data_IF_892033252438
#
_entry.id   IF_892033252438
#
_cell.length_a   1.000
_cell.length_b   1.000
_cell.length_c   1.000
_cell.angle_alpha   90.00
_cell.angle_beta   90.00
_cell.angle_gamma   90.00
#
_symmetry.space_group_name_H-M   'P 1'
#
loop_
_entity.id
_entity.type
_entity.pdbx_description
1 polymer ?
2 non-polymer ?
3 non-polymer ?
4 water ?
#
# COMPACT_ATOMS: atom_id res chain seq x y z
N UNK A 14 -13.38 -27.87 -7.01
CA UNK A 14 -12.19 -28.71 -7.06
C UNK A 14 -12.52 -30.18 -6.80
N UNK A 15 -11.91 -31.07 -7.58
CA UNK A 15 -12.12 -32.49 -7.39
C UNK A 15 -11.48 -32.94 -6.09
N UNK A 16 -11.92 -34.10 -5.60
CA UNK A 16 -11.40 -34.55 -4.33
C UNK A 16 -9.99 -35.10 -4.50
N UNK A 17 -9.67 -35.62 -5.70
CA UNK A 17 -8.30 -36.00 -6.00
C UNK A 17 -7.36 -34.79 -5.97
N UNK A 18 -7.82 -33.66 -6.52
CA UNK A 18 -6.99 -32.46 -6.50
C UNK A 18 -6.76 -31.98 -5.07
N UNK A 19 -7.81 -31.99 -4.25
CA UNK A 19 -7.69 -31.57 -2.85
C UNK A 19 -6.71 -32.47 -2.11
N UNK A 20 -6.78 -33.79 -2.34
CA UNK A 20 -5.83 -34.69 -1.71
C UNK A 20 -4.41 -34.42 -2.19
N UNK A 21 -4.24 -34.04 -3.45
CA UNK A 21 -2.91 -33.68 -3.94
C UNK A 21 -2.37 -32.46 -3.23
N UNK A 22 -3.21 -31.45 -2.98
CA UNK A 22 -2.79 -30.30 -2.18
C UNK A 22 -2.36 -30.73 -0.78
N UNK A 23 -3.17 -31.59 -0.13
CA UNK A 23 -2.84 -32.05 1.21
C UNK A 23 -1.54 -32.84 1.23
N UNK A 24 -1.24 -33.57 0.16
CA UNK A 24 0.02 -34.31 0.10
C UNK A 24 1.23 -33.37 0.11
N UNK A 25 1.06 -32.13 -0.36
CA UNK A 25 2.16 -31.18 -0.36
C UNK A 25 2.33 -30.50 0.99
N UNK A 26 1.25 -29.89 1.50
CA UNK A 26 1.37 -29.00 2.65
C UNK A 26 0.94 -29.64 3.96
N UNK A 27 0.25 -30.78 3.91
CA UNK A 27 -0.29 -31.39 5.12
C UNK A 27 -1.76 -31.10 5.26
N UNK A 28 -2.53 -32.08 5.72
CA UNK A 28 -3.99 -31.92 5.81
C UNK A 28 -4.44 -30.70 6.61
N UNK A 29 -3.86 -30.35 7.76
CA UNK A 29 -4.33 -29.15 8.48
C UNK A 29 -4.17 -27.87 7.69
N UNK A 30 -3.34 -27.86 6.65
CA UNK A 30 -2.98 -26.65 5.93
C UNK A 30 -3.73 -26.50 4.61
N UNK A 31 -4.78 -27.29 4.41
CA UNK A 31 -5.70 -27.14 3.28
C UNK A 31 -7.10 -27.04 3.85
N UNK A 32 -7.87 -26.06 3.39
CA UNK A 32 -9.25 -25.95 3.82
C UNK A 32 -10.17 -25.69 2.62
N UNK A 33 -11.25 -26.48 2.54
CA UNK A 33 -12.34 -26.22 1.61
C UNK A 33 -13.61 -25.78 2.32
N UNK A 34 -13.53 -25.45 3.60
CA UNK A 34 -14.70 -25.02 4.34
C UNK A 34 -15.14 -23.62 3.90
N UNK A 35 -16.45 -23.44 3.74
CA UNK A 35 -16.98 -22.20 3.19
C UNK A 35 -16.57 -20.99 4.03
N UNK A 36 -16.66 -21.09 5.36
CA UNK A 36 -16.32 -19.95 6.21
C UNK A 36 -14.87 -19.56 6.04
N UNK A 37 -13.96 -20.53 5.99
CA UNK A 37 -12.54 -20.24 5.81
C UNK A 37 -12.29 -19.62 4.44
N UNK A 38 -12.95 -20.15 3.40
CA UNK A 38 -12.81 -19.57 2.07
C UNK A 38 -13.36 -18.16 2.01
N UNK A 39 -14.51 -17.91 2.66
CA UNK A 39 -15.09 -16.58 2.61
C UNK A 39 -14.20 -15.55 3.29
N UNK A 40 -13.53 -15.93 4.39
CA UNK A 40 -12.62 -15.02 5.06
C UNK A 40 -11.41 -14.67 4.19
N UNK A 41 -11.10 -15.50 3.21
CA UNK A 41 -10.00 -15.25 2.28
C UNK A 41 -10.48 -14.78 0.92
N UNK A 42 -11.75 -14.45 0.78
CA UNK A 42 -12.32 -14.04 -0.49
C UNK A 42 -12.50 -12.55 -0.66
N UNK A 43 -12.01 -11.75 0.28
CA UNK A 43 -12.19 -10.31 0.22
C UNK A 43 -11.01 -9.66 0.93
N UNK A 44 -10.85 -8.36 0.67
CA UNK A 44 -9.88 -7.57 1.41
C UNK A 44 -10.62 -6.40 2.06
N UNK A 45 -10.03 -5.21 2.06
CA UNK A 45 -10.71 -4.03 2.61
C UNK A 45 -11.48 -3.26 1.55
N UNK A 46 -11.46 -3.70 0.30
CA UNK A 46 -12.13 -3.01 -0.79
C UNK A 46 -13.62 -3.31 -0.79
N UNK A 47 -14.33 -2.65 -1.71
CA UNK A 47 -15.75 -2.86 -1.94
C UNK A 47 -16.06 -4.08 -2.79
N UNK A 48 -15.05 -4.69 -3.39
CA UNK A 48 -15.30 -5.75 -4.36
C UNK A 48 -15.92 -6.95 -3.65
N UNK A 49 -16.99 -7.46 -4.23
CA UNK A 49 -17.81 -8.47 -3.55
C UNK A 49 -16.93 -9.64 -3.15
N UNK A 50 -17.18 -10.16 -1.95
CA UNK A 50 -16.45 -11.34 -1.52
C UNK A 50 -16.66 -12.46 -2.53
N UNK A 51 -15.56 -12.91 -3.12
CA UNK A 51 -15.60 -14.04 -4.05
C UNK A 51 -14.70 -15.11 -3.48
N UNK A 52 -15.27 -16.16 -2.89
CA UNK A 52 -14.48 -17.11 -2.15
C UNK A 52 -13.70 -18.02 -3.08
N UNK A 53 -12.42 -18.22 -2.81
CA UNK A 53 -11.66 -19.24 -3.50
C UNK A 53 -12.27 -20.61 -3.21
N UNK A 54 -11.93 -21.58 -4.06
CA UNK A 54 -12.40 -22.94 -3.86
C UNK A 54 -11.66 -23.65 -2.73
N UNK A 55 -10.47 -23.19 -2.39
CA UNK A 55 -9.72 -23.75 -1.27
C UNK A 55 -8.72 -22.69 -0.79
N UNK A 56 -8.31 -22.82 0.46
CA UNK A 56 -7.22 -22.03 1.03
C UNK A 56 -6.12 -22.99 1.44
N UNK A 57 -4.88 -22.67 1.08
CA UNK A 57 -3.71 -23.50 1.34
C UNK A 57 -2.65 -22.65 2.01
N UNK A 58 -2.00 -23.20 3.04
CA UNK A 58 -0.94 -22.54 3.78
C UNK A 58 0.37 -23.32 3.59
N UNK A 59 1.18 -22.98 2.60
CA UNK A 59 2.47 -23.65 2.45
C UNK A 59 3.39 -23.30 3.62
N UNK A 60 4.22 -24.28 4.00
CA UNK A 60 5.11 -24.12 5.14
C UNK A 60 6.55 -23.79 4.76
N UNK A 61 6.89 -23.88 3.47
CA UNK A 61 8.21 -23.53 3.00
C UNK A 61 8.13 -23.28 1.50
N UNK A 62 9.25 -22.81 0.94
CA UNK A 62 9.25 -22.43 -0.47
C UNK A 62 9.08 -23.65 -1.37
N UNK A 63 9.64 -24.79 -0.98
CA UNK A 63 9.43 -26.00 -1.77
C UNK A 63 7.95 -26.32 -1.90
N UNK A 64 7.20 -26.16 -0.81
CA UNK A 64 5.77 -26.38 -0.85
C UNK A 64 5.06 -25.33 -1.70
N UNK A 65 5.49 -24.07 -1.63
CA UNK A 65 4.91 -23.06 -2.52
C UNK A 65 5.06 -23.48 -3.97
N UNK A 66 6.28 -23.89 -4.34
CA UNK A 66 6.56 -24.30 -5.70
C UNK A 66 5.68 -25.48 -6.13
N UNK A 67 5.52 -26.47 -5.25
CA UNK A 67 4.75 -27.65 -5.60
C UNK A 67 3.25 -27.35 -5.67
N UNK A 68 2.75 -26.46 -4.81
CA UNK A 68 1.36 -26.05 -4.91
C UNK A 68 1.12 -25.30 -6.22
N UNK A 69 2.02 -24.37 -6.54
CA UNK A 69 1.89 -23.61 -7.78
C UNK A 69 1.90 -24.54 -8.99
N UNK A 70 2.86 -25.46 -9.04
CA UNK A 70 2.96 -26.37 -10.17
C UNK A 70 1.69 -27.23 -10.30
N UNK A 71 1.18 -27.71 -9.18
CA UNK A 71 -0.03 -28.52 -9.20
C UNK A 71 -1.22 -27.72 -9.75
N UNK A 72 -1.43 -26.50 -9.23
CA UNK A 72 -2.54 -25.69 -9.71
C UNK A 72 -2.36 -25.33 -11.18
N UNK A 73 -1.17 -24.85 -11.54
CA UNK A 73 -0.93 -24.35 -12.89
C UNK A 73 -1.19 -25.44 -13.92
N UNK A 74 -0.64 -26.63 -13.69
CA UNK A 74 -0.77 -27.69 -14.67
C UNK A 74 -2.18 -28.28 -14.73
N UNK A 75 -2.98 -28.10 -13.69
CA UNK A 75 -4.36 -28.55 -13.70
C UNK A 75 -5.35 -27.46 -14.10
N UNK A 76 -4.88 -26.28 -14.48
CA UNK A 76 -5.79 -25.23 -14.90
C UNK A 76 -6.55 -24.57 -13.78
N UNK A 77 -5.98 -24.55 -12.58
CA UNK A 77 -6.63 -24.01 -11.39
C UNK A 77 -6.01 -22.65 -11.07
N UNK A 78 -6.79 -21.57 -11.00
CA UNK A 78 -6.21 -20.27 -10.67
C UNK A 78 -5.55 -20.23 -9.30
N UNK A 79 -4.56 -19.36 -9.19
CA UNK A 79 -3.77 -19.19 -7.97
C UNK A 79 -3.94 -17.74 -7.51
N UNK A 80 -4.31 -17.55 -6.25
CA UNK A 80 -4.45 -16.22 -5.68
C UNK A 80 -3.51 -16.11 -4.48
N UNK A 81 -2.38 -15.40 -4.62
CA UNK A 81 -1.52 -15.17 -3.45
C UNK A 81 -2.24 -14.30 -2.43
N UNK A 82 -2.03 -14.61 -1.15
CA UNK A 82 -2.73 -13.92 -0.08
C UNK A 82 -1.73 -13.64 1.02
N UNK A 83 -1.58 -12.37 1.37
CA UNK A 83 -0.71 -12.01 2.48
C UNK A 83 -1.51 -11.82 3.75
N UNK A 84 -1.72 -10.57 4.11
CA UNK A 84 -2.56 -10.18 5.24
C UNK A 84 -3.95 -9.68 4.84
N UNK A 85 -4.29 -9.65 3.55
CA UNK A 85 -5.63 -9.29 3.13
C UNK A 85 -6.04 -7.87 3.44
N UNK A 86 -5.07 -6.96 3.55
CA UNK A 86 -5.36 -5.55 3.84
C UNK A 86 -5.41 -4.68 2.59
N UNK A 87 -5.27 -5.26 1.40
CA UNK A 87 -5.36 -4.48 0.18
C UNK A 87 -6.71 -3.81 0.04
N UNK A 88 -6.75 -2.80 -0.83
CA UNK A 88 -7.97 -2.00 -0.98
C UNK A 88 -8.49 -2.00 -2.42
N UNK A 89 -8.02 -2.92 -3.27
CA UNK A 89 -8.47 -2.93 -4.66
C UNK A 89 -8.97 -4.29 -5.12
N UNK A 90 -9.23 -5.22 -4.20
CA UNK A 90 -9.78 -6.51 -4.58
C UNK A 90 -8.76 -7.49 -5.08
N UNK A 91 -7.49 -7.29 -4.78
CA UNK A 91 -6.45 -8.16 -5.29
C UNK A 91 -6.63 -9.62 -4.93
N UNK A 92 -7.19 -9.90 -3.75
CA UNK A 92 -7.37 -11.29 -3.33
C UNK A 92 -8.72 -11.87 -3.70
N UNK A 93 -9.60 -11.10 -4.32
CA UNK A 93 -10.92 -11.61 -4.67
C UNK A 93 -10.79 -12.69 -5.73
N UNK A 94 -11.37 -13.87 -5.48
CA UNK A 94 -11.20 -15.01 -6.38
C UNK A 94 -12.27 -14.96 -7.47
N UNK A 95 -12.07 -14.04 -8.42
CA UNK A 95 -13.06 -13.78 -9.45
C UNK A 95 -13.29 -15.01 -10.33
N UNK A 96 -12.30 -15.89 -10.43
CA UNK A 96 -12.42 -17.11 -11.22
C UNK A 96 -12.25 -18.37 -10.36
N UNK A 97 -12.52 -18.26 -9.06
CA UNK A 97 -12.30 -19.36 -8.14
C UNK A 97 -10.82 -19.69 -8.01
N UNK A 98 -10.55 -20.92 -7.62
CA UNK A 98 -9.20 -21.42 -7.56
C UNK A 98 -8.70 -21.56 -6.14
N UNK A 99 -7.37 -21.58 -6.01
CA UNK A 99 -6.68 -21.85 -4.75
C UNK A 99 -6.08 -20.56 -4.24
N UNK A 100 -6.51 -20.15 -3.05
CA UNK A 100 -5.92 -19.02 -2.35
C UNK A 100 -4.74 -19.54 -1.55
N UNK A 101 -3.56 -18.99 -1.78
CA UNK A 101 -2.35 -19.42 -1.09
C UNK A 101 -2.04 -18.38 -0.01
N UNK A 102 -2.37 -18.72 1.23
CA UNK A 102 -2.02 -17.87 2.36
C UNK A 102 -0.57 -18.14 2.73
N UNK A 103 0.27 -17.12 2.62
CA UNK A 103 1.72 -17.29 2.72
C UNK A 103 2.27 -16.99 4.11
N UNK A 104 1.41 -16.72 5.10
CA UNK A 104 1.88 -16.10 6.33
C UNK A 104 2.50 -17.08 7.32
N UNK A 105 2.44 -18.39 7.10
CA UNK A 105 3.12 -19.30 8.01
C UNK A 105 4.63 -19.30 7.79
N UNK A 106 5.08 -18.76 6.66
CA UNK A 106 6.50 -18.58 6.39
C UNK A 106 6.80 -17.20 6.94
N UNK A 107 7.31 -17.15 8.16
CA UNK A 107 7.33 -15.90 8.92
C UNK A 107 8.70 -15.60 9.51
N UNK A 108 9.76 -16.07 8.87
CA UNK A 108 11.11 -15.93 9.41
C UNK A 108 11.84 -14.73 8.82
N UNK A 109 12.59 -14.05 9.68
CA UNK A 109 13.55 -13.03 9.28
C UNK A 109 14.91 -13.70 9.20
N UNK A 110 15.60 -13.51 8.07
CA UNK A 110 16.91 -14.14 7.87
C UNK A 110 17.85 -13.13 7.25
N UNK A 111 19.13 -13.53 7.16
CA UNK A 111 20.15 -12.77 6.46
C UNK A 111 20.20 -11.32 6.91
N UNK A 112 20.01 -11.10 8.21
CA UNK A 112 20.13 -9.75 8.75
C UNK A 112 21.59 -9.33 8.64
N UNK A 113 21.84 -8.30 7.82
CA UNK A 113 23.18 -7.78 7.58
C UNK A 113 23.15 -6.31 7.97
N UNK A 114 23.34 -6.04 9.27
CA UNK A 114 23.26 -4.67 9.74
C UNK A 114 24.37 -3.82 9.14
N UNK A 115 25.57 -4.39 8.98
CA UNK A 115 26.69 -3.65 8.40
C UNK A 115 26.44 -3.24 6.95
N UNK A 116 25.54 -3.95 6.25
CA UNK A 116 25.18 -3.63 4.87
C UNK A 116 23.83 -2.94 4.75
N UNK A 117 23.12 -2.73 5.86
CA UNK A 117 21.78 -2.15 5.85
C UNK A 117 20.79 -3.01 5.07
N UNK A 118 20.74 -4.32 5.36
CA UNK A 118 19.86 -5.18 4.58
C UNK A 118 19.38 -6.36 5.42
N UNK A 119 18.23 -6.92 5.00
CA UNK A 119 17.61 -8.05 5.70
C UNK A 119 16.70 -8.76 4.70
N UNK A 120 16.45 -10.04 4.95
CA UNK A 120 15.52 -10.85 4.13
C UNK A 120 14.35 -11.27 5.01
N UNK A 121 13.12 -11.09 4.50
CA UNK A 121 11.91 -11.41 5.23
C UNK A 121 11.00 -12.31 4.40
N UNK A 122 10.35 -13.26 5.06
CA UNK A 122 9.34 -14.13 4.49
C UNK A 122 7.97 -13.48 4.60
N UNK A 123 6.96 -14.00 3.90
CA UNK A 123 5.68 -13.26 3.78
C UNK A 123 4.94 -13.04 5.09
N UNK A 124 5.13 -13.89 6.10
CA UNK A 124 4.47 -13.69 7.38
C UNK A 124 5.05 -12.58 8.23
N UNK A 125 6.18 -12.00 7.84
CA UNK A 125 6.81 -10.92 8.59
C UNK A 125 6.11 -9.61 8.25
N UNK A 126 5.64 -8.89 9.27
CA UNK A 126 5.09 -7.56 9.10
C UNK A 126 6.13 -6.52 9.46
N UNK A 127 5.85 -5.26 9.11
CA UNK A 127 6.75 -4.17 9.50
C UNK A 127 6.96 -4.12 11.00
N UNK A 128 5.88 -4.30 11.77
CA UNK A 128 6.02 -4.25 13.23
C UNK A 128 6.93 -5.36 13.74
N UNK A 129 6.79 -6.57 13.19
CA UNK A 129 7.66 -7.66 13.59
C UNK A 129 9.12 -7.36 13.26
N UNK A 130 9.37 -6.84 12.04
CA UNK A 130 10.74 -6.54 11.65
C UNK A 130 11.34 -5.45 12.54
N UNK A 131 10.61 -4.36 12.74
CA UNK A 131 11.16 -3.28 13.55
C UNK A 131 11.33 -3.68 15.01
N UNK A 132 10.47 -4.55 15.53
CA UNK A 132 10.68 -5.10 16.86
C UNK A 132 11.96 -5.93 16.91
N UNK A 133 12.15 -6.79 15.91
CA UNK A 133 13.37 -7.59 15.81
C UNK A 133 14.60 -6.69 15.73
N UNK A 134 14.45 -5.48 15.19
CA UNK A 134 15.56 -4.57 14.96
C UNK A 134 15.78 -3.58 16.08
N UNK A 135 14.94 -3.53 17.11
CA UNK A 135 15.20 -2.59 18.18
C UNK A 135 16.50 -3.00 18.89
N UNK A 136 17.31 -2.02 19.23
CA UNK A 136 18.69 -2.10 19.72
C UNK A 136 19.73 -2.14 18.60
N UNK A 137 19.31 -2.30 17.34
CA UNK A 137 20.27 -2.36 16.24
C UNK A 137 20.67 -0.98 15.73
N UNK A 138 19.91 0.05 16.04
CA UNK A 138 20.10 1.34 15.41
C UNK A 138 19.56 1.45 14.00
N UNK A 139 18.89 0.41 13.51
CA UNK A 139 18.32 0.38 12.18
C UNK A 139 16.81 0.18 12.27
N UNK A 140 16.12 0.57 11.21
CA UNK A 140 14.67 0.40 11.13
C UNK A 140 14.26 0.31 9.66
N UNK A 141 13.07 -0.23 9.43
CA UNK A 141 12.50 -0.27 8.10
C UNK A 141 11.41 0.79 8.00
N UNK A 142 11.51 1.74 7.05
CA UNK A 142 10.64 2.93 7.11
C UNK A 142 9.30 2.85 6.40
N UNK A 143 9.10 1.98 5.42
CA UNK A 143 7.89 2.06 4.60
C UNK A 143 6.70 1.58 5.41
N UNK A 144 5.76 2.49 5.70
CA UNK A 144 4.79 2.30 6.78
C UNK A 144 3.33 2.51 6.34
N UNK A 145 2.74 1.56 5.62
CA UNK A 145 1.28 1.53 5.49
C UNK A 145 0.65 1.49 6.87
N UNK A 146 -0.57 2.03 6.95
CA UNK A 146 -1.28 2.07 8.22
C UNK A 146 -1.65 0.71 8.77
N UNK A 147 -1.86 -0.27 7.89
CA UNK A 147 -2.14 -1.63 8.34
C UNK A 147 -0.82 -2.35 8.60
N UNK A 148 -0.83 -3.25 9.58
CA UNK A 148 0.38 -4.06 9.77
C UNK A 148 0.31 -5.17 8.76
N UNK A 149 0.78 -4.86 7.56
CA UNK A 149 0.67 -5.73 6.41
C UNK A 149 1.92 -6.60 6.25
N UNK A 150 1.73 -7.74 5.58
CA UNK A 150 2.86 -8.53 5.11
C UNK A 150 3.82 -7.67 4.30
N UNK A 151 5.11 -7.74 4.65
CA UNK A 151 6.12 -7.00 3.89
C UNK A 151 6.23 -7.51 2.45
N UNK A 152 6.05 -8.81 2.25
CA UNK A 152 6.05 -9.32 0.88
C UNK A 152 4.80 -8.88 0.13
N UNK A 153 3.67 -8.76 0.82
CA UNK A 153 2.48 -8.19 0.20
C UNK A 153 2.70 -6.74 -0.19
N UNK A 154 3.41 -6.00 0.66
CA UNK A 154 3.77 -4.62 0.37
C UNK A 154 4.67 -4.53 -0.87
N UNK A 155 5.61 -5.47 -1.01
CA UNK A 155 6.38 -5.53 -2.25
C UNK A 155 5.48 -5.83 -3.44
N UNK A 156 4.52 -6.74 -3.25
CA UNK A 156 3.62 -7.10 -4.35
C UNK A 156 2.77 -5.92 -4.80
N UNK A 157 2.32 -5.08 -3.86
CA UNK A 157 1.47 -3.97 -4.26
C UNK A 157 2.25 -2.72 -4.63
N UNK A 158 3.55 -2.67 -4.35
CA UNK A 158 4.30 -1.45 -4.57
C UNK A 158 3.97 -0.37 -3.56
N UNK A 159 3.80 -0.75 -2.30
CA UNK A 159 3.27 0.12 -1.28
C UNK A 159 4.20 1.30 -0.98
N UNK A 160 3.61 2.34 -0.39
CA UNK A 160 4.40 3.39 0.23
C UNK A 160 3.89 3.65 1.64
N UNK A 161 4.08 4.86 2.15
CA UNK A 161 3.63 5.17 3.50
C UNK A 161 3.99 6.59 3.83
N UNK A 162 3.75 6.97 5.10
CA UNK A 162 4.05 8.34 5.52
C UNK A 162 5.53 8.65 5.44
N UNK A 163 6.41 7.67 5.68
CA UNK A 163 7.84 7.92 5.64
C UNK A 163 8.42 7.97 4.24
N UNK A 164 7.63 7.65 3.21
CA UNK A 164 8.18 7.48 1.88
C UNK A 164 8.74 8.80 1.32
N UNK A 165 8.17 9.93 1.70
CA UNK A 165 8.63 11.22 1.18
C UNK A 165 10.13 11.40 1.41
N UNK A 166 10.64 10.89 2.54
CA UNK A 166 12.07 10.96 2.83
C UNK A 166 12.80 9.66 2.55
N UNK A 167 12.22 8.52 2.89
CA UNK A 167 12.94 7.25 2.93
C UNK A 167 12.61 6.31 1.77
N UNK A 168 11.72 6.70 0.87
CA UNK A 168 11.43 5.93 -0.32
C UNK A 168 10.24 4.99 -0.16
N UNK A 169 9.75 4.52 -1.30
CA UNK A 169 8.65 3.57 -1.36
C UNK A 169 9.20 2.14 -1.30
N UNK A 170 8.33 1.14 -1.42
CA UNK A 170 8.81 -0.22 -1.58
C UNK A 170 9.73 -0.36 -2.78
N UNK A 171 9.41 0.30 -3.90
CA UNK A 171 10.25 0.23 -5.09
C UNK A 171 11.67 0.72 -4.78
N UNK A 172 11.79 1.75 -3.94
CA UNK A 172 13.11 2.27 -3.57
C UNK A 172 13.84 1.36 -2.60
N UNK A 173 13.13 0.53 -1.84
CA UNK A 173 13.72 -0.19 -0.73
C UNK A 173 13.72 -1.70 -0.89
N UNK A 174 13.27 -2.24 -2.01
CA UNK A 174 13.35 -3.67 -2.30
C UNK A 174 14.60 -3.89 -3.15
N UNK A 175 15.54 -4.67 -2.64
CA UNK A 175 16.85 -4.91 -3.24
C UNK A 175 16.87 -6.22 -4.03
N UNK A 176 15.99 -7.16 -3.67
CA UNK A 176 15.96 -8.48 -4.28
C UNK A 176 14.64 -9.12 -3.88
N UNK A 177 14.19 -10.06 -4.69
CA UNK A 177 12.96 -10.80 -4.42
C UNK A 177 13.18 -12.25 -4.76
N UNK A 178 12.63 -13.14 -3.94
CA UNK A 178 12.53 -14.54 -4.26
C UNK A 178 11.09 -14.80 -4.69
N UNK A 179 10.92 -15.33 -5.91
CA UNK A 179 9.62 -15.43 -6.54
C UNK A 179 9.42 -16.85 -7.04
N UNK A 180 8.33 -17.48 -6.64
CA UNK A 180 7.90 -18.71 -7.26
C UNK A 180 7.05 -18.32 -8.47
N UNK A 181 7.56 -18.62 -9.66
CA UNK A 181 6.83 -18.30 -10.88
C UNK A 181 5.60 -19.20 -11.01
N UNK A 182 4.64 -18.84 -11.87
CA UNK A 182 3.36 -19.56 -11.90
C UNK A 182 3.46 -21.07 -12.08
N UNK A 183 4.43 -21.55 -12.86
CA UNK A 183 4.59 -22.99 -13.07
C UNK A 183 5.47 -23.65 -12.01
N UNK A 184 5.88 -22.90 -10.99
CA UNK A 184 6.63 -23.46 -9.87
C UNK A 184 8.12 -23.20 -9.88
N UNK A 185 8.68 -22.66 -10.95
CA UNK A 185 10.11 -22.38 -10.98
C UNK A 185 10.46 -21.29 -9.96
N UNK A 186 11.65 -21.39 -9.40
CA UNK A 186 12.09 -20.45 -8.37
C UNK A 186 13.04 -19.43 -8.99
N UNK A 187 12.70 -18.16 -8.87
CA UNK A 187 13.49 -17.06 -9.40
C UNK A 187 13.96 -16.18 -8.26
N UNK A 188 15.25 -15.87 -8.23
CA UNK A 188 15.79 -14.81 -7.39
C UNK A 188 16.08 -13.64 -8.31
N UNK A 189 15.28 -12.57 -8.19
CA UNK A 189 15.24 -11.57 -9.26
C UNK A 189 16.62 -10.94 -9.52
N UNK A 190 17.39 -10.69 -8.47
CA UNK A 190 18.73 -10.15 -8.61
C UNK A 190 19.83 -11.19 -8.36
N UNK A 191 19.45 -12.46 -8.28
CA UNK A 191 20.41 -13.52 -8.02
C UNK A 191 20.34 -13.99 -6.57
N UNK A 192 20.49 -15.29 -6.35
CA UNK A 192 20.30 -15.84 -5.01
C UNK A 192 21.34 -15.29 -4.04
N UNK A 193 20.86 -14.73 -2.93
CA UNK A 193 21.70 -14.23 -1.88
C UNK A 193 22.29 -12.86 -2.12
N UNK A 194 21.99 -12.22 -3.25
CA UNK A 194 22.66 -10.98 -3.61
C UNK A 194 22.01 -9.77 -2.95
N UNK A 195 22.86 -8.81 -2.58
CA UNK A 195 22.38 -7.56 -2.01
C UNK A 195 23.49 -6.53 -2.22
N UNK A 196 23.09 -5.35 -2.70
CA UNK A 196 24.05 -4.33 -3.10
C UNK A 196 23.30 -3.03 -3.31
N UNK A 197 24.04 -1.94 -3.48
CA UNK A 197 23.42 -0.63 -3.60
C UNK A 197 22.96 -0.29 -5.01
N UNK A 198 23.63 -0.81 -6.03
CA UNK A 198 23.25 -0.52 -7.40
C UNK A 198 23.80 -1.62 -8.30
N UNK A 199 23.17 -1.77 -9.46
CA UNK A 199 23.65 -2.72 -10.45
C UNK A 199 23.13 -2.32 -11.82
N UNK A 200 23.96 -2.54 -12.84
CA UNK A 200 23.56 -2.47 -14.23
C UNK A 200 23.58 -3.84 -14.91
N UNK A 201 23.55 -4.92 -14.13
CA UNK A 201 23.77 -6.27 -14.66
C UNK A 201 22.49 -6.81 -15.28
N UNK A 202 22.40 -6.75 -16.61
CA UNK A 202 21.23 -7.30 -17.29
C UNK A 202 20.03 -6.39 -17.13
N UNK A 203 18.85 -6.96 -17.30
CA UNK A 203 17.60 -6.22 -17.10
C UNK A 203 17.19 -6.33 -15.64
N UNK A 204 16.73 -5.22 -15.07
CA UNK A 204 16.35 -5.21 -13.66
C UNK A 204 15.04 -5.97 -13.50
N UNK A 205 15.13 -7.21 -13.04
CA UNK A 205 13.92 -8.02 -12.84
C UNK A 205 13.22 -7.68 -11.54
N UNK A 206 13.95 -7.17 -10.53
CA UNK A 206 13.33 -6.86 -9.25
C UNK A 206 12.21 -5.86 -9.41
N UNK A 207 12.45 -4.80 -10.18
CA UNK A 207 11.44 -3.76 -10.35
C UNK A 207 10.20 -4.24 -11.07
N UNK A 208 10.32 -5.28 -11.90
CA UNK A 208 9.18 -5.82 -12.60
C UNK A 208 8.21 -6.49 -11.64
N UNK A 209 8.73 -7.16 -10.62
CA UNK A 209 7.89 -7.89 -9.69
C UNK A 209 7.35 -7.04 -8.56
N UNK A 210 8.03 -5.93 -8.21
CA UNK A 210 7.43 -4.98 -7.28
C UNK A 210 6.22 -4.34 -7.98
N UNK A 211 5.08 -4.35 -7.29
CA UNK A 211 3.88 -3.80 -7.90
C UNK A 211 3.21 -4.70 -8.89
N UNK A 212 3.52 -6.01 -8.87
CA UNK A 212 2.90 -6.96 -9.78
C UNK A 212 1.63 -7.59 -9.22
N UNK A 213 1.36 -7.44 -7.92
CA UNK A 213 0.07 -7.77 -7.31
C UNK A 213 -0.27 -9.25 -7.37
N UNK A 214 0.73 -10.11 -7.46
CA UNK A 214 0.45 -11.53 -7.52
C UNK A 214 0.02 -12.03 -8.88
N UNK A 215 0.17 -11.22 -9.94
CA UNK A 215 -0.19 -11.63 -11.29
C UNK A 215 1.00 -12.16 -12.09
N UNK A 216 2.22 -12.05 -11.56
CA UNK A 216 3.40 -12.55 -12.24
C UNK A 216 4.12 -13.66 -11.49
N UNK A 217 3.70 -13.98 -10.28
CA UNK A 217 4.41 -14.93 -9.44
C UNK A 217 4.16 -14.63 -7.98
N UNK A 218 4.67 -15.53 -7.15
CA UNK A 218 4.44 -15.51 -5.70
C UNK A 218 5.73 -15.11 -5.02
N UNK A 219 5.73 -13.97 -4.34
CA UNK A 219 6.92 -13.51 -3.63
C UNK A 219 7.04 -14.30 -2.32
N UNK A 220 8.10 -15.09 -2.21
CA UNK A 220 8.32 -15.89 -1.00
C UNK A 220 9.40 -15.33 -0.09
N UNK A 221 10.17 -14.35 -0.57
CA UNK A 221 10.98 -13.55 0.34
C UNK A 221 11.29 -12.22 -0.33
N UNK A 222 11.56 -11.21 0.50
CA UNK A 222 11.96 -9.89 0.02
C UNK A 222 13.23 -9.48 0.75
N UNK A 223 14.22 -9.00 -0.02
CA UNK A 223 15.41 -8.40 0.57
C UNK A 223 15.19 -6.90 0.65
N UNK A 224 15.23 -6.36 1.87
CA UNK A 224 14.85 -4.97 2.14
C UNK A 224 16.05 -4.15 2.54
N UNK A 225 16.05 -2.89 2.10
CA UNK A 225 16.99 -1.89 2.56
C UNK A 225 16.57 -1.38 3.93
N UNK A 226 17.50 -1.40 4.88
CA UNK A 226 17.28 -0.81 6.19
C UNK A 226 17.93 0.57 6.25
N UNK A 227 17.47 1.37 7.21
CA UNK A 227 17.91 2.74 7.36
C UNK A 227 18.35 3.01 8.79
N UNK A 228 19.29 3.93 8.97
CA UNK A 228 19.70 4.30 10.34
C UNK A 228 18.57 5.04 11.04
N UNK A 229 18.41 4.75 12.32
CA UNK A 229 17.43 5.48 13.10
C UNK A 229 17.85 6.94 13.20
N UNK A 230 16.89 7.88 13.16
CA UNK A 230 17.26 9.30 13.24
C UNK A 230 17.88 9.64 14.57
N UNK A 231 18.83 10.57 14.54
CA UNK A 231 19.48 11.03 15.76
C UNK A 231 18.47 11.64 16.73
N UNK A 232 17.57 12.49 16.20
CA UNK A 232 16.53 13.09 17.00
C UNK A 232 15.29 13.25 16.12
N UNK A 233 14.12 13.25 16.76
CA UNK A 233 12.84 13.29 16.08
C UNK A 233 11.95 14.34 16.72
N UNK A 234 11.28 15.13 15.90
CA UNK A 234 10.26 16.09 16.33
C UNK A 234 9.04 15.92 15.45
N UNK A 235 7.87 15.76 16.07
CA UNK A 235 6.61 15.70 15.34
C UNK A 235 5.71 16.85 15.77
N UNK A 236 4.81 17.25 14.89
CA UNK A 236 3.92 18.38 15.19
C UNK A 236 2.70 18.32 14.27
N UNK A 237 1.65 19.03 14.67
CA UNK A 237 0.52 19.26 13.81
C UNK A 237 0.37 20.76 13.57
N UNK A 238 -0.20 21.11 12.43
CA UNK A 238 -0.38 22.50 12.03
C UNK A 238 -1.75 22.63 11.38
N UNK A 239 -2.60 23.49 11.94
CA UNK A 239 -3.95 23.69 11.45
C UNK A 239 -3.99 24.89 10.51
N UNK A 240 -4.80 24.78 9.46
CA UNK A 240 -4.85 25.78 8.41
C UNK A 240 -6.28 26.28 8.23
N UNK A 241 -6.43 27.50 7.67
CA UNK A 241 -7.78 28.03 7.42
C UNK A 241 -8.49 27.39 6.24
N UNK A 242 -7.77 26.71 5.36
CA UNK A 242 -8.38 26.16 4.15
C UNK A 242 -7.53 25.03 3.62
N UNK A 243 -8.14 24.20 2.79
CA UNK A 243 -7.39 23.17 2.06
C UNK A 243 -6.32 23.81 1.20
N UNK A 244 -6.68 24.89 0.49
CA UNK A 244 -5.72 25.60 -0.35
C UNK A 244 -4.48 25.97 0.44
N UNK A 245 -4.67 26.50 1.65
CA UNK A 245 -3.53 26.95 2.46
C UNK A 245 -2.65 25.78 2.87
N UNK A 246 -3.25 24.65 3.25
CA UNK A 246 -2.45 23.50 3.68
C UNK A 246 -1.66 22.91 2.52
N UNK A 247 -2.25 22.88 1.33
CA UNK A 247 -1.60 22.23 0.21
C UNK A 247 -0.56 23.15 -0.43
N UNK A 248 -0.85 24.46 -0.47
CA UNK A 248 0.17 25.41 -0.89
C UNK A 248 1.40 25.34 0.01
N UNK A 249 1.17 25.21 1.33
CA UNK A 249 2.28 25.04 2.25
C UNK A 249 3.08 23.79 1.92
N UNK A 250 2.39 22.69 1.63
CA UNK A 250 3.07 21.44 1.30
C UNK A 250 3.96 21.62 0.08
N UNK A 251 3.40 22.19 -0.99
CA UNK A 251 4.17 22.37 -2.22
C UNK A 251 5.37 23.27 -1.98
N UNK A 252 5.19 24.33 -1.20
CA UNK A 252 6.29 25.25 -0.95
C UNK A 252 7.36 24.62 -0.06
N UNK A 253 6.96 23.77 0.89
CA UNK A 253 7.95 23.03 1.69
C UNK A 253 8.80 22.14 0.81
N UNK A 254 8.15 21.42 -0.12
CA UNK A 254 8.90 20.53 -1.03
C UNK A 254 9.78 21.33 -1.97
N UNK A 255 9.28 22.45 -2.49
CA UNK A 255 10.06 23.26 -3.42
C UNK A 255 11.24 23.94 -2.73
N UNK A 256 11.13 24.17 -1.43
CA UNK A 256 12.23 24.70 -0.63
C UNK A 256 13.21 23.60 -0.22
N UNK A 257 12.93 22.35 -0.57
CA UNK A 257 13.83 21.22 -0.34
C UNK A 257 14.06 20.93 1.14
N UNK A 258 13.09 21.25 1.99
CA UNK A 258 13.19 20.86 3.40
C UNK A 258 13.05 19.34 3.45
N UNK A 259 14.03 18.62 4.00
CA UNK A 259 13.99 17.14 3.99
C UNK A 259 13.08 16.58 5.06
N UNK A 260 11.80 16.97 5.01
CA UNK A 260 10.84 16.51 5.99
C UNK A 260 10.75 15.00 5.98
N UNK A 261 10.62 14.41 7.16
CA UNK A 261 10.48 12.96 7.27
C UNK A 261 9.07 12.51 6.96
N UNK A 262 8.07 13.28 7.38
CA UNK A 262 6.67 12.95 7.17
C UNK A 262 5.92 14.26 6.96
N UNK A 263 5.02 14.26 5.99
CA UNK A 263 4.14 15.40 5.76
C UNK A 263 2.81 14.87 5.25
N UNK A 264 1.81 14.83 6.13
CA UNK A 264 0.55 14.15 5.88
C UNK A 264 -0.59 15.14 6.00
N UNK A 265 -1.51 15.08 5.06
CA UNK A 265 -2.66 15.98 5.04
C UNK A 265 -3.91 15.26 5.52
N UNK A 266 -4.71 15.97 6.32
CA UNK A 266 -6.05 15.54 6.71
C UNK A 266 -6.97 16.72 6.48
N UNK A 267 -8.07 16.52 5.75
CA UNK A 267 -9.03 17.62 5.68
C UNK A 267 -9.80 17.69 7.00
N UNK A 268 -10.67 18.70 7.12
CA UNK A 268 -11.41 18.86 8.37
C UNK A 268 -12.26 17.64 8.69
N UNK A 269 -12.86 17.02 7.67
CA UNK A 269 -13.63 15.80 7.89
C UNK A 269 -12.75 14.69 8.43
N UNK A 270 -11.59 14.47 7.79
CA UNK A 270 -10.68 13.44 8.27
C UNK A 270 -10.22 13.73 9.69
N UNK A 271 -9.89 14.99 9.98
CA UNK A 271 -9.35 15.34 11.29
C UNK A 271 -10.38 15.08 12.38
N UNK A 272 -11.64 15.45 12.12
CA UNK A 272 -12.70 15.18 13.08
C UNK A 272 -12.87 13.68 13.28
N UNK A 273 -12.87 12.90 12.19
CA UNK A 273 -13.01 11.45 12.33
C UNK A 273 -11.88 10.86 13.15
N UNK A 274 -10.64 11.30 12.90
CA UNK A 274 -9.51 10.80 13.67
C UNK A 274 -9.60 11.21 15.14
N UNK A 275 -10.05 12.44 15.41
CA UNK A 275 -10.25 12.87 16.79
C UNK A 275 -11.18 11.91 17.52
N UNK A 276 -12.30 11.56 16.87
CA UNK A 276 -13.32 10.73 17.50
C UNK A 276 -12.87 9.29 17.67
N UNK A 277 -11.92 8.84 16.87
CA UNK A 277 -11.49 7.45 16.87
C UNK A 277 -10.22 7.22 17.67
N UNK A 278 -9.57 8.28 18.16
CA UNK A 278 -8.24 8.16 18.74
C UNK A 278 -8.02 8.95 20.03
N UNK A 279 -8.91 9.86 20.41
CA UNK A 279 -8.64 10.79 21.50
C UNK A 279 -7.35 11.60 21.30
N UNK A 280 -6.99 11.82 20.03
CA UNK A 280 -6.44 13.12 19.69
C UNK A 280 -7.56 14.13 19.85
N UNK A 281 -7.20 15.39 20.04
CA UNK A 281 -8.20 16.45 20.12
C UNK A 281 -7.71 17.68 19.36
N UNK A 282 -7.29 17.46 18.11
CA UNK A 282 -6.77 18.53 17.31
C UNK A 282 -7.90 19.47 16.88
N UNK A 283 -7.61 20.74 16.69
CA UNK A 283 -8.60 21.65 16.09
C UNK A 283 -9.13 21.06 14.78
N UNK A 284 -10.44 21.09 14.62
CA UNK A 284 -11.09 20.52 13.44
C UNK A 284 -10.87 21.50 12.29
N UNK A 285 -9.93 21.16 11.41
CA UNK A 285 -9.47 22.04 10.36
C UNK A 285 -8.62 21.20 9.41
N UNK A 286 -8.45 21.65 8.16
CA UNK A 286 -7.42 21.02 7.31
C UNK A 286 -6.07 21.16 7.99
N UNK A 287 -5.36 20.03 8.11
CA UNK A 287 -4.24 19.93 9.03
C UNK A 287 -3.10 19.17 8.36
N UNK A 288 -1.88 19.56 8.67
CA UNK A 288 -0.69 18.77 8.34
C UNK A 288 -0.15 18.13 9.61
N UNK A 289 0.10 16.82 9.54
CA UNK A 289 0.93 16.13 10.52
C UNK A 289 2.34 16.12 9.96
N UNK A 290 3.31 16.57 10.75
CA UNK A 290 4.68 16.74 10.28
C UNK A 290 5.62 15.98 11.20
N UNK A 291 6.71 15.48 10.62
CA UNK A 291 7.78 14.92 11.43
C UNK A 291 9.11 15.29 10.81
N UNK A 292 10.09 15.58 11.66
CA UNK A 292 11.41 16.02 11.24
C UNK A 292 12.46 15.14 11.90
N UNK A 293 13.49 14.79 11.14
CA UNK A 293 14.58 13.94 11.60
C UNK A 293 15.90 14.67 11.40
N UNK A 294 16.77 14.60 12.41
CA UNK A 294 18.09 15.18 12.28
C UNK A 294 18.76 15.25 13.63
N UNK A 295 19.91 15.93 13.66
CA UNK A 295 20.50 16.26 14.94
C UNK A 295 19.71 17.38 15.59
N UNK A 296 19.89 17.54 16.90
CA UNK A 296 19.14 18.55 17.64
C UNK A 296 19.19 19.92 16.99
N UNK A 297 20.21 20.17 16.18
CA UNK A 297 20.36 21.47 15.56
C UNK A 297 19.92 21.51 14.09
N UNK A 298 20.09 20.44 13.30
CA UNK A 298 19.54 20.48 11.94
C UNK A 298 18.03 20.60 12.02
N UNK A 299 17.44 19.99 13.05
CA UNK A 299 16.02 20.10 13.32
C UNK A 299 15.63 21.56 13.51
N UNK A 300 16.39 22.30 14.31
CA UNK A 300 16.09 23.72 14.53
C UNK A 300 16.05 24.47 13.21
N UNK A 301 16.96 24.14 12.29
CA UNK A 301 16.97 24.77 10.99
C UNK A 301 15.73 24.38 10.18
N UNK A 302 15.44 23.07 10.10
CA UNK A 302 14.28 22.62 9.35
C UNK A 302 12.98 23.21 9.91
N UNK A 303 12.84 23.21 11.22
CA UNK A 303 11.65 23.78 11.85
C UNK A 303 11.51 25.25 11.53
N UNK A 304 12.63 25.96 11.56
CA UNK A 304 12.63 27.41 11.40
C UNK A 304 11.95 27.75 10.08
N UNK A 305 12.44 27.11 9.02
CA UNK A 305 12.10 27.32 7.62
C UNK A 305 10.75 26.74 7.29
N UNK A 306 10.39 25.61 7.89
CA UNK A 306 9.06 25.06 7.65
C UNK A 306 7.99 25.90 8.31
N UNK A 307 8.26 26.39 9.53
CA UNK A 307 7.31 27.28 10.19
C UNK A 307 7.13 28.57 9.42
N UNK A 308 8.20 29.09 8.81
CA UNK A 308 8.07 30.31 8.02
C UNK A 308 7.13 30.11 6.84
N UNK A 309 7.21 28.94 6.20
CA UNK A 309 6.36 28.66 5.05
C UNK A 309 4.91 28.47 5.48
N UNK A 310 4.68 27.66 6.54
CA UNK A 310 3.32 27.45 7.00
C UNK A 310 2.70 28.77 7.49
N UNK A 311 3.49 29.60 8.17
CA UNK A 311 2.99 30.90 8.62
C UNK A 311 2.54 31.76 7.45
N UNK A 312 3.30 31.76 6.35
CA UNK A 312 2.91 32.50 5.15
C UNK A 312 1.52 32.13 4.67
N UNK A 313 1.09 30.90 4.92
CA UNK A 313 -0.19 30.41 4.43
C UNK A 313 -1.22 30.26 5.54
N UNK A 314 -1.02 30.94 6.67
CA UNK A 314 -1.99 30.94 7.73
C UNK A 314 -1.93 29.75 8.67
N UNK A 315 -0.87 28.95 8.60
CA UNK A 315 -0.76 27.83 9.51
C UNK A 315 -0.63 28.27 10.95
N UNK A 316 -1.17 27.45 11.85
CA UNK A 316 -1.03 27.73 13.27
C UNK A 316 0.40 27.52 13.72
N UNK A 317 0.71 28.03 14.91
CA UNK A 317 1.94 27.64 15.56
C UNK A 317 1.91 26.14 15.78
N UNK A 318 3.06 25.49 15.59
CA UNK A 318 3.12 24.04 15.62
C UNK A 318 2.69 23.53 16.99
N UNK A 319 1.78 22.55 16.99
CA UNK A 319 1.41 21.84 18.21
C UNK A 319 2.31 20.61 18.33
N UNK A 320 3.23 20.65 19.29
CA UNK A 320 4.31 19.69 19.31
C UNK A 320 3.88 18.35 19.91
N UNK A 321 4.51 17.29 19.41
CA UNK A 321 4.50 15.97 20.03
C UNK A 321 5.96 15.56 20.09
N UNK A 324 8.02 10.22 23.61
CA UNK A 324 7.75 9.11 22.69
C UNK A 324 6.26 8.84 22.51
N UNK A 325 5.55 8.91 23.63
CA UNK A 325 4.18 8.41 23.69
C UNK A 325 3.16 9.30 23.00
N UNK A 326 3.34 10.63 23.00
CA UNK A 326 2.40 11.47 22.24
C UNK A 326 2.63 11.37 20.74
N UNK A 327 3.88 11.22 20.30
CA UNK A 327 4.13 11.04 18.87
C UNK A 327 3.58 9.71 18.37
N UNK A 328 3.78 8.63 19.14
CA UNK A 328 3.21 7.34 18.78
C UNK A 328 1.69 7.45 18.66
N UNK A 329 1.07 8.20 19.58
CA UNK A 329 -0.36 8.45 19.53
C UNK A 329 -0.75 9.18 18.26
N UNK A 330 0.02 10.19 17.87
CA UNK A 330 -0.26 10.94 16.66
C UNK A 330 -0.23 10.05 15.43
N UNK A 331 0.84 9.27 15.28
CA UNK A 331 0.96 8.48 14.06
C UNK A 331 0.07 7.26 14.07
N UNK A 332 -0.27 6.72 15.25
CA UNK A 332 -1.27 5.66 15.30
C UNK A 332 -2.62 6.15 14.81
N UNK A 333 -3.00 7.38 15.19
CA UNK A 333 -4.25 7.95 14.71
C UNK A 333 -4.23 8.13 13.20
N UNK A 334 -3.12 8.62 12.65
CA UNK A 334 -2.99 8.74 11.21
C UNK A 334 -3.08 7.39 10.54
N UNK A 335 -2.33 6.40 11.04
CA UNK A 335 -2.33 5.08 10.44
C UNK A 335 -3.72 4.44 10.43
N UNK A 336 -4.56 4.78 11.41
CA UNK A 336 -5.90 4.22 11.51
C UNK A 336 -6.97 5.10 10.88
N UNK A 337 -6.58 6.08 10.05
CA UNK A 337 -7.54 6.98 9.43
C UNK A 337 -8.64 6.23 8.68
N UNK A 338 -8.28 5.16 7.97
CA UNK A 338 -9.27 4.34 7.28
C UNK A 338 -10.38 3.90 8.23
N UNK A 339 -9.99 3.36 9.39
CA UNK A 339 -10.98 2.88 10.35
C UNK A 339 -11.71 4.04 11.01
N UNK A 340 -11.03 5.17 11.22
CA UNK A 340 -11.70 6.36 11.74
C UNK A 340 -12.82 6.81 10.80
N UNK A 341 -12.55 6.81 9.49
CA UNK A 341 -13.58 7.21 8.53
C UNK A 341 -14.72 6.20 8.50
N UNK A 342 -14.40 4.90 8.57
CA UNK A 342 -15.44 3.89 8.57
C UNK A 342 -16.31 3.96 9.82
N UNK A 343 -15.73 4.40 10.94
CA UNK A 343 -16.46 4.50 12.20
C UNK A 343 -17.44 5.66 12.23
N UNK A 344 -17.35 6.60 11.30
CA UNK A 344 -18.27 7.73 11.28
C UNK A 344 -19.71 7.27 11.15
N UNK A 345 -19.96 6.27 10.30
CA UNK A 345 -21.28 5.67 10.15
C UNK A 345 -21.11 4.17 10.23
N UNK A 346 -21.32 3.57 11.42
CA UNK A 346 -21.06 2.14 11.59
C UNK A 346 -21.82 1.31 10.57
N UNK A 347 -21.15 0.29 10.05
CA UNK A 347 -21.71 -0.59 9.05
C UNK A 347 -21.30 -0.26 7.63
N UNK A 348 -20.88 0.98 7.37
CA UNK A 348 -20.42 1.33 6.04
C UNK A 348 -19.21 0.50 5.69
N UNK A 349 -19.06 0.17 4.40
CA UNK A 349 -17.71 -0.13 3.94
C UNK A 349 -17.19 1.15 3.33
N UNK A 350 -16.21 1.01 2.42
CA UNK A 350 -15.85 2.22 1.71
C UNK A 350 -15.09 2.02 0.41
N UNK A 351 -15.25 2.99 -0.50
CA UNK A 351 -14.43 3.17 -1.69
C UNK A 351 -13.26 4.11 -1.40
N UNK A 352 -12.16 3.92 -2.14
CA UNK A 352 -10.98 4.75 -1.99
C UNK A 352 -10.51 5.23 -3.35
N UNK A 353 -9.77 6.33 -3.34
CA UNK A 353 -8.98 6.77 -4.49
C UNK A 353 -7.54 6.93 -4.03
N UNK A 354 -6.63 7.18 -4.97
CA UNK A 354 -5.21 7.14 -4.66
C UNK A 354 -4.40 7.86 -5.72
N UNK A 355 -4.93 8.95 -6.28
CA UNK A 355 -4.22 9.59 -7.39
C UNK A 355 -2.91 10.21 -6.90
N UNK A 356 -1.99 10.38 -7.85
CA UNK A 356 -0.73 11.04 -7.58
C UNK A 356 -0.40 11.91 -8.78
N UNK A 357 -0.16 13.20 -8.54
CA UNK A 357 0.00 14.17 -9.63
C UNK A 357 1.33 14.89 -9.45
N UNK A 358 1.84 15.52 -10.50
CA UNK A 358 2.98 16.43 -10.33
C UNK A 358 2.65 17.42 -9.22
N UNK A 359 3.63 17.69 -8.34
CA UNK A 359 3.31 18.40 -7.11
C UNK A 359 2.72 19.77 -7.38
N UNK A 360 3.16 20.44 -8.44
CA UNK A 360 2.63 21.79 -8.70
C UNK A 360 1.14 21.76 -9.02
N UNK A 361 0.60 20.62 -9.46
CA UNK A 361 -0.83 20.48 -9.72
C UNK A 361 -1.61 19.97 -8.52
N UNK A 362 -0.93 19.63 -7.43
CA UNK A 362 -1.64 19.12 -6.27
C UNK A 362 -2.64 20.10 -5.68
N UNK A 363 -2.34 21.40 -5.53
CA UNK A 363 -3.38 22.32 -5.02
C UNK A 363 -4.64 22.32 -5.85
N UNK A 364 -4.52 22.41 -7.18
CA UNK A 364 -5.71 22.39 -8.03
C UNK A 364 -6.57 21.16 -7.76
N UNK A 365 -5.97 19.98 -7.78
CA UNK A 365 -6.78 18.77 -7.71
C UNK A 365 -7.34 18.53 -6.31
N UNK A 366 -6.58 18.82 -5.24
CA UNK A 366 -7.16 18.70 -3.90
C UNK A 366 -8.29 19.68 -3.67
N UNK A 367 -8.10 20.95 -4.03
CA UNK A 367 -9.17 21.92 -3.84
C UNK A 367 -10.39 21.53 -4.67
N UNK A 368 -10.17 21.11 -5.90
CA UNK A 368 -11.29 20.67 -6.75
C UNK A 368 -11.99 19.44 -6.17
N UNK A 369 -11.22 18.52 -5.59
CA UNK A 369 -11.82 17.33 -4.99
C UNK A 369 -12.70 17.69 -3.81
N UNK A 370 -12.21 18.58 -2.94
CA UNK A 370 -13.01 19.07 -1.82
C UNK A 370 -14.29 19.73 -2.32
N UNK A 371 -14.17 20.56 -3.37
CA UNK A 371 -15.35 21.23 -3.92
C UNK A 371 -16.33 20.23 -4.50
N UNK A 372 -15.82 19.19 -5.18
CA UNK A 372 -16.70 18.21 -5.79
C UNK A 372 -17.39 17.36 -4.75
N UNK A 373 -16.71 17.08 -3.64
CA UNK A 373 -17.35 16.38 -2.53
C UNK A 373 -18.50 17.19 -1.96
N UNK A 374 -18.28 18.50 -1.72
CA UNK A 374 -19.39 19.34 -1.24
C UNK A 374 -20.57 19.32 -2.22
N UNK A 375 -20.27 19.43 -3.51
CA UNK A 375 -21.34 19.63 -4.50
C UNK A 375 -22.18 18.38 -4.75
N UNK A 376 -21.81 17.22 -4.21
CA UNK A 376 -22.53 15.98 -4.45
C UNK A 376 -23.17 15.47 -3.15
N UNK A 377 -24.07 14.50 -3.28
CA UNK A 377 -24.57 13.83 -2.08
C UNK A 377 -23.48 13.11 -1.31
N UNK A 378 -22.28 13.03 -1.84
CA UNK A 378 -21.29 12.09 -1.33
C UNK A 378 -20.72 12.55 0.00
N UNK A 379 -20.55 11.59 0.90
CA UNK A 379 -19.77 11.77 2.12
C UNK A 379 -18.35 11.32 1.81
N UNK A 380 -17.37 12.07 2.30
CA UNK A 380 -15.99 11.73 2.03
C UNK A 380 -15.04 12.39 2.99
N UNK A 381 -13.93 11.71 3.27
CA UNK A 381 -12.81 12.25 4.01
C UNK A 381 -11.58 12.20 3.12
N UNK A 382 -10.67 13.14 3.31
CA UNK A 382 -9.45 13.24 2.52
C UNK A 382 -8.24 13.12 3.44
N UNK A 383 -7.32 12.23 3.09
CA UNK A 383 -6.08 12.03 3.82
C UNK A 383 -5.01 11.72 2.80
N UNK A 384 -3.78 12.13 3.07
CA UNK A 384 -2.83 11.86 2.01
C UNK A 384 -1.35 12.07 2.26
N UNK A 385 -0.55 11.25 1.56
CA UNK A 385 0.90 11.39 1.46
C UNK A 385 1.21 12.52 0.47
N UNK A 386 0.84 13.74 0.89
CA UNK A 386 0.94 14.90 0.00
C UNK A 386 2.37 15.28 -0.33
N UNK A 387 3.34 14.87 0.49
CA UNK A 387 4.73 15.08 0.15
C UNK A 387 5.13 14.39 -1.14
N UNK A 388 4.38 13.37 -1.54
CA UNK A 388 4.60 12.66 -2.80
C UNK A 388 3.69 13.15 -3.91
N UNK A 389 2.85 14.17 -3.65
CA UNK A 389 1.82 14.54 -4.61
C UNK A 389 0.64 13.58 -4.65
N UNK A 390 0.41 12.85 -3.56
CA UNK A 390 -0.51 11.72 -3.51
C UNK A 390 -1.53 11.99 -2.41
N UNK A 391 -2.77 11.55 -2.64
CA UNK A 391 -3.77 11.61 -1.58
C UNK A 391 -4.85 10.58 -1.85
N UNK A 392 -5.62 10.28 -0.81
CA UNK A 392 -6.72 9.33 -0.88
C UNK A 392 -8.01 10.01 -0.46
N UNK A 393 -9.07 9.73 -1.21
CA UNK A 393 -10.43 10.01 -0.78
C UNK A 393 -10.97 8.73 -0.18
N UNK A 394 -11.60 8.84 0.98
CA UNK A 394 -12.28 7.71 1.60
C UNK A 394 -13.77 8.00 1.48
N UNK A 395 -14.48 7.19 0.69
CA UNK A 395 -15.86 7.47 0.28
C UNK A 395 -16.76 6.38 0.85
N UNK A 396 -17.53 6.74 1.85
CA UNK A 396 -18.13 5.79 2.77
C UNK A 396 -19.49 5.45 2.16
N UNK A 397 -19.80 4.16 2.05
CA UNK A 397 -21.03 3.76 1.35
C UNK A 397 -21.81 2.69 2.09
N UNK A 398 -23.10 2.64 1.78
CA UNK A 398 -23.98 1.57 2.25
C UNK A 398 -23.83 0.38 1.32
N UNK A 399 -23.43 -0.80 1.83
CA UNK A 399 -23.24 -1.95 0.94
C UNK A 399 -24.50 -2.42 0.22
N UNK A 400 -25.68 -1.94 0.61
CA UNK A 400 -26.93 -2.34 -0.04
C UNK A 400 -27.49 -1.28 -0.97
N UNK A 401 -26.96 -0.05 -0.94
CA UNK A 401 -27.49 1.05 -1.73
C UNK A 401 -26.73 1.07 -3.06
N UNK A 402 -27.30 0.39 -4.05
CA UNK A 402 -26.65 0.28 -5.35
C UNK A 402 -26.56 1.62 -6.07
N UNK A 403 -27.54 2.50 -5.87
CA UNK A 403 -27.49 3.81 -6.51
C UNK A 403 -26.35 4.66 -5.94
N UNK A 404 -26.20 4.68 -4.63
CA UNK A 404 -25.10 5.41 -4.00
C UNK A 404 -23.76 4.88 -4.47
N UNK A 405 -23.61 3.55 -4.52
CA UNK A 405 -22.35 2.98 -4.98
C UNK A 405 -22.05 3.37 -6.42
N UNK A 406 -23.08 3.51 -7.26
CA UNK A 406 -22.87 3.90 -8.63
C UNK A 406 -22.37 5.34 -8.72
N UNK A 407 -22.90 6.22 -7.87
CA UNK A 407 -22.43 7.60 -7.85
C UNK A 407 -21.00 7.70 -7.31
N UNK A 408 -20.69 6.94 -6.27
CA UNK A 408 -19.37 7.04 -5.66
C UNK A 408 -18.31 6.47 -6.61
N UNK A 409 -18.63 5.37 -7.29
CA UNK A 409 -17.71 4.84 -8.30
C UNK A 409 -17.52 5.84 -9.44
N UNK A 410 -18.61 6.50 -9.87
CA UNK A 410 -18.48 7.52 -10.89
C UNK A 410 -17.60 8.67 -10.43
N UNK A 411 -17.73 9.07 -9.16
CA UNK A 411 -16.87 10.10 -8.60
C UNK A 411 -15.41 9.66 -8.62
N UNK A 412 -15.15 8.43 -8.17
CA UNK A 412 -13.77 7.94 -8.13
C UNK A 412 -13.15 7.87 -9.51
N UNK A 413 -13.91 7.42 -10.50
CA UNK A 413 -13.39 7.36 -11.86
C UNK A 413 -13.14 8.76 -12.42
N UNK A 414 -14.02 9.71 -12.14
CA UNK A 414 -13.79 11.08 -12.61
C UNK A 414 -12.55 11.69 -11.97
N UNK A 415 -12.34 11.44 -10.68
CA UNK A 415 -11.14 11.93 -10.02
C UNK A 415 -9.89 11.31 -10.64
N UNK A 416 -9.92 10.00 -10.88
CA UNK A 416 -8.79 9.37 -11.55
C UNK A 416 -8.50 9.97 -12.91
N UNK A 417 -9.56 10.23 -13.69
CA UNK A 417 -9.37 10.81 -15.02
C UNK A 417 -8.86 12.25 -14.93
N UNK A 418 -9.28 13.00 -13.91
CA UNK A 418 -8.72 14.33 -13.70
C UNK A 418 -7.22 14.28 -13.41
N UNK A 419 -6.80 13.33 -12.56
CA UNK A 419 -5.38 13.17 -12.31
C UNK A 419 -4.62 12.81 -13.59
N UNK A 420 -5.20 11.93 -14.41
CA UNK A 420 -4.55 11.60 -15.68
C UNK A 420 -4.44 12.82 -16.58
N UNK A 421 -5.45 13.69 -16.58
CA UNK A 421 -5.39 14.89 -17.41
C UNK A 421 -4.28 15.83 -16.97
N UNK A 422 -3.87 15.76 -15.71
CA UNK A 422 -2.81 16.59 -15.16
C UNK A 422 -1.43 15.97 -15.30
N UNK A 423 -1.30 14.86 -16.03
CA UNK A 423 -0.03 14.20 -16.20
C UNK A 423 0.35 13.24 -15.10
N UNK A 424 -0.58 12.91 -14.21
CA UNK A 424 -0.30 12.04 -13.08
C UNK A 424 -0.68 10.60 -13.33
N UNK A 425 -0.87 9.88 -12.22
CA UNK A 425 -1.14 8.45 -12.24
C UNK A 425 -2.40 8.18 -11.43
N UNK A 426 -3.11 7.11 -11.80
CA UNK A 426 -4.34 6.77 -11.10
C UNK A 426 -4.12 6.11 -9.75
N UNK A 427 -2.89 5.68 -9.45
CA UNK A 427 -2.59 5.09 -8.15
C UNK A 427 -1.14 5.35 -7.77
N UNK A 428 -0.97 6.02 -6.63
CA UNK A 428 0.37 6.24 -6.10
C UNK A 428 0.95 5.05 -5.39
N UNK A 429 0.10 4.20 -4.80
CA UNK A 429 0.61 3.13 -3.94
C UNK A 429 -0.30 1.90 -3.82
N UNK A 430 -1.62 2.07 -3.90
CA UNK A 430 -2.54 0.95 -3.60
C UNK A 430 -2.53 -0.11 -4.68
N UNK A 431 -2.33 0.28 -5.93
CA UNK A 431 -2.37 -0.67 -7.02
C UNK A 431 -3.68 -0.61 -7.79
N UNK A 432 -3.83 -1.57 -8.68
CA UNK A 432 -4.92 -1.59 -9.66
C UNK A 432 -6.01 -2.58 -9.28
N UNK A 433 -5.61 -3.80 -8.91
CA UNK A 433 -6.57 -4.84 -8.57
C UNK A 433 -7.68 -4.97 -9.59
N UNK A 434 -8.92 -4.96 -9.08
CA UNK A 434 -10.12 -4.97 -9.89
C UNK A 434 -10.67 -3.57 -10.15
N UNK A 435 -10.23 -2.57 -9.38
CA UNK A 435 -10.88 -1.27 -9.39
C UNK A 435 -10.41 -0.29 -10.44
N UNK A 436 -9.13 -0.31 -10.81
CA UNK A 436 -8.56 0.74 -11.65
C UNK A 436 -8.10 0.21 -13.01
N UNK A 437 -8.63 -0.93 -13.47
CA UNK A 437 -8.13 -1.52 -14.70
C UNK A 437 -8.39 -0.62 -15.90
N UNK A 438 -9.53 0.07 -15.91
CA UNK A 438 -9.87 0.86 -17.08
C UNK A 438 -9.05 2.15 -17.06
N UNK A 439 -8.84 2.73 -15.86
CA UNK A 439 -7.95 3.88 -15.73
C UNK A 439 -6.53 3.54 -16.16
N UNK A 440 -6.04 2.34 -15.85
CA UNK A 440 -4.70 1.97 -16.28
C UNK A 440 -4.58 1.96 -17.79
N UNK A 441 -5.60 1.44 -18.48
CA UNK A 441 -5.57 1.45 -19.94
C UNK A 441 -5.47 2.86 -20.48
N UNK A 442 -6.21 3.80 -19.89
CA UNK A 442 -6.12 5.20 -20.32
C UNK A 442 -4.76 5.79 -19.98
N UNK A 443 -4.20 5.40 -18.84
CA UNK A 443 -2.94 5.98 -18.36
C UNK A 443 -1.76 5.65 -19.27
N UNK A 444 -1.64 4.39 -19.72
CA UNK A 444 -0.46 3.99 -20.48
C UNK A 444 -0.73 3.77 -21.95
N UNK A 445 -1.98 3.76 -22.38
CA UNK A 445 -2.30 3.67 -23.80
C UNK A 445 -2.08 2.29 -24.38
N UNK A 446 -2.38 2.14 -25.67
CA UNK A 446 -2.39 0.80 -26.27
C UNK A 446 -1.04 0.11 -26.29
N UNK A 447 0.05 0.84 -26.55
CA UNK A 447 1.34 0.18 -26.59
C UNK A 447 1.81 -0.19 -25.18
N UNK A 448 1.52 0.67 -24.21
CA UNK A 448 1.79 0.31 -22.83
C UNK A 448 1.01 -0.91 -22.36
N UNK A 449 -0.28 -0.97 -22.71
CA UNK A 449 -1.09 -2.12 -22.31
C UNK A 449 -0.58 -3.39 -22.96
N UNK A 450 -0.33 -3.36 -24.27
CA UNK A 450 0.16 -4.57 -24.93
C UNK A 450 1.50 -5.00 -24.36
N UNK A 451 2.39 -4.05 -24.07
CA UNK A 451 3.69 -4.41 -23.52
C UNK A 451 3.53 -5.07 -22.14
N UNK A 452 2.69 -4.49 -21.27
CA UNK A 452 2.50 -5.15 -19.97
C UNK A 452 1.87 -6.52 -20.15
N UNK A 453 0.94 -6.65 -21.09
CA UNK A 453 0.31 -7.94 -21.35
C UNK A 453 1.31 -8.97 -21.86
N UNK A 454 2.26 -8.52 -22.69
CA UNK A 454 3.27 -9.45 -23.20
C UNK A 454 4.14 -9.97 -22.05
N UNK A 455 4.46 -9.11 -21.09
CA UNK A 455 5.23 -9.57 -19.95
C UNK A 455 4.41 -10.53 -19.09
N UNK A 456 3.15 -10.20 -18.84
CA UNK A 456 2.23 -11.11 -18.16
C UNK A 456 2.18 -12.47 -18.84
N UNK A 457 2.09 -12.48 -20.17
CA UNK A 457 1.92 -13.74 -20.89
C UNK A 457 3.16 -14.60 -20.85
N UNK A 458 4.36 -14.02 -20.87
CA UNK A 458 5.53 -14.89 -20.87
C UNK A 458 5.74 -15.55 -19.52
N UNK A 459 5.40 -14.85 -18.43
CA UNK A 459 5.55 -15.42 -17.10
C UNK A 459 4.37 -16.30 -16.72
N UNK A 460 3.17 -16.01 -17.23
CA UNK A 460 1.96 -16.75 -16.90
C UNK A 460 1.22 -17.09 -18.19
N UNK A 461 1.78 -18.00 -19.01
CA UNK A 461 1.13 -18.32 -20.29
C UNK A 461 -0.33 -18.70 -20.16
N UNK A 462 -0.69 -19.50 -19.17
CA UNK A 462 -2.05 -19.99 -19.04
C UNK A 462 -3.01 -19.00 -18.38
N UNK A 463 -2.50 -17.85 -17.91
CA UNK A 463 -3.37 -16.86 -17.30
C UNK A 463 -3.96 -17.29 -15.98
N UNK A 464 -3.26 -18.12 -15.22
CA UNK A 464 -3.77 -18.67 -13.96
C UNK A 464 -3.24 -17.95 -12.74
N UNK A 465 -2.34 -17.00 -12.91
CA UNK A 465 -1.72 -16.27 -11.80
C UNK A 465 -2.58 -15.05 -11.45
N UNK A 466 -3.44 -15.22 -10.47
CA UNK A 466 -4.37 -14.17 -10.01
C UNK A 466 -5.13 -13.55 -11.20
N UNK A 467 -5.93 -14.33 -11.92
CA UNK A 467 -6.56 -13.79 -13.12
C UNK A 467 -7.56 -12.68 -12.81
N UNK A 468 -7.76 -11.81 -13.81
CA UNK A 468 -8.72 -10.74 -13.70
C UNK A 468 -8.23 -9.48 -13.03
N UNK A 469 -6.97 -9.44 -12.61
CA UNK A 469 -6.41 -8.31 -11.88
C UNK A 469 -5.41 -7.55 -12.75
N UNK A 470 -5.37 -6.24 -12.56
CA UNK A 470 -4.39 -5.33 -13.18
C UNK A 470 -4.70 -5.11 -14.66
N UNK A 471 -4.61 -6.18 -15.45
CA UNK A 471 -4.87 -6.09 -16.89
C UNK A 471 -6.21 -6.73 -17.24
#
# INVERSE_FOLDING_TARGET
WSHPQFEKGSQGGLSQDFVEALKAVVGSPHVSTASAVREQHGHDESMHRCQPPDAVVWPQNVDQVSRVASLCYNQGVPIIPFGTGTGVEGGVCAVQGGVCINLTHMDQITELNTEDFSVVVEPGVTRKALNTHLRDSGLWFPVDPGADASLCGMAATGASGTNAVRYGTMRDNVINLEVVLPDGRLLHTAGRGRHYRKSAAGYNLTGLFVGSEGTLGIITSTTLRLHPAPEATVAATCAFPSVQAAVDSTVQILQAAVPVARIEFLDDVMMDACNRHSKLNCPVAPTLFLEFHGSQQTLAEQLQRTEAITQDNGGSHFSWAKEAEKRNELWAARHNAWYAALALSPGSKAYSTDVCVPISRLPEILVETKEEIKASKLTGAIVGHVGDGNFACILLVDPDDAEEQRRVKAFAENLGRRALALGGTCTGEHGIGLGKRQLLQEEVGPVGVETMRQLKNTLDPRGLMNPGKVL
#
